data_IF_094393087441
#
_entry.id   IF_094393087441
#
_cell.length_a   1.000
_cell.length_b   1.000
_cell.length_c   1.000
_cell.angle_alpha   90.00
_cell.angle_beta   90.00
_cell.angle_gamma   90.00
#
_symmetry.space_group_name_H-M   'P 1'
#
loop_
_entity.id
_entity.type
_entity.pdbx_description
1 polymer ?
#
# COMPACT_ATOMS: atom_id res chain seq x y z
N UNK A 1 0.15 1.97 -48.84
CA UNK A 1 -0.24 2.25 -47.71
C UNK A 1 -0.38 1.42 -46.45
N UNK A 2 0.24 0.87 -46.23
CA UNK A 2 0.49 -0.23 -45.20
C UNK A 2 0.57 -0.04 -43.32
N UNK A 3 -0.41 -0.02 -42.68
CA UNK A 3 -1.25 -0.15 -41.41
C UNK A 3 -0.26 -1.49 -40.72
N UNK A 4 0.91 -0.44 -40.10
CA UNK A 4 1.54 -1.48 -38.81
C UNK A 4 0.84 -1.76 -37.84
N UNK A 5 -0.19 -2.94 -37.88
CA UNK A 5 -0.84 -3.45 -36.71
C UNK A 5 0.07 -3.42 -35.45
N UNK A 6 0.12 -2.30 -34.60
CA UNK A 6 0.65 -2.30 -33.36
C UNK A 6 0.62 -3.31 -32.67
N UNK A 7 1.35 -4.60 -32.58
CA UNK A 7 1.03 -5.37 -31.28
C UNK A 7 1.41 -4.81 -29.70
N UNK A 8 -0.10 -4.91 -28.95
CA UNK A 8 0.17 -4.25 -27.99
C UNK A 8 0.12 -5.60 -27.32
N UNK A 9 1.84 -6.03 -27.18
CA UNK A 9 2.63 -7.19 -26.35
C UNK A 9 1.34 -6.75 -24.73
N UNK A 10 1.18 -7.83 -24.17
CA UNK A 10 0.23 -7.67 -22.72
C UNK A 10 1.65 -7.81 -22.23
N UNK A 11 1.24 -6.47 -20.83
CA UNK A 11 2.24 -6.39 -19.82
C UNK A 11 2.57 -7.92 -18.86
N UNK A 12 3.48 -8.55 -18.83
CA UNK A 12 3.81 -9.75 -17.94
C UNK A 12 3.64 -9.00 -16.57
N UNK A 13 3.33 -10.23 -15.45
CA UNK A 13 3.48 -9.43 -14.08
C UNK A 13 4.56 -8.96 -13.73
N UNK A 14 5.86 -9.61 -14.34
CA UNK A 14 7.42 -8.73 -14.30
C UNK A 14 7.37 -7.47 -14.37
N UNK A 15 6.88 -7.23 -15.72
CA UNK A 15 6.58 -6.01 -16.30
C UNK A 15 5.63 -4.50 -15.65
N UNK A 16 4.73 -5.25 -14.70
CA UNK A 16 4.10 -4.47 -13.62
C UNK A 16 4.80 -4.10 -12.56
N UNK A 17 5.22 -5.41 -12.22
CA UNK A 17 6.25 -5.35 -10.93
C UNK A 17 7.69 -4.36 -10.96
N UNK A 18 7.92 -4.11 -11.99
CA UNK A 18 9.44 -3.21 -12.39
C UNK A 18 8.86 -1.80 -12.49
N UNK A 19 6.87 -1.68 -13.02
CA UNK A 19 6.95 -0.20 -13.51
C UNK A 19 6.55 0.11 -11.88
N UNK A 20 6.01 -0.66 -10.86
CA UNK A 20 5.83 -0.24 -10.08
C UNK A 20 7.25 0.35 -9.01
N UNK A 21 8.01 -0.75 -9.15
CA UNK A 21 9.63 0.03 -8.65
C UNK A 21 9.88 1.08 -9.15
N UNK A 22 9.97 1.19 -10.40
CA UNK A 22 10.55 2.22 -10.50
C UNK A 22 9.75 3.51 -10.41
N UNK A 23 8.57 3.99 -9.92
CA UNK A 23 7.64 4.46 -9.90
C UNK A 23 7.82 4.98 -8.14
N UNK A 24 8.34 3.56 -6.70
CA UNK A 24 8.67 4.43 -6.11
C UNK A 24 10.57 4.43 -6.11
N UNK A 25 11.36 4.25 -7.00
CA UNK A 25 12.91 4.37 -7.04
C UNK A 25 12.58 6.14 -7.52
N UNK A 26 12.06 6.85 -8.39
CA UNK A 26 11.89 7.83 -8.78
C UNK A 26 10.84 8.90 -7.47
N UNK A 27 10.52 7.71 -6.35
CA UNK A 27 10.17 8.88 -5.55
C UNK A 27 11.07 8.88 -4.29
N UNK A 28 12.02 7.89 -4.06
CA UNK A 28 13.25 8.42 -3.68
C UNK A 28 13.74 9.30 -4.10
N UNK A 29 14.40 8.97 -5.48
CA UNK A 29 15.38 10.45 -5.72
C UNK A 29 14.11 11.65 -6.00
N UNK A 30 13.36 12.02 -5.81
CA UNK A 30 12.76 13.18 -5.45
C UNK A 30 13.12 13.74 -3.70
N UNK A 31 13.14 12.32 -2.62
CA UNK A 31 13.07 13.23 -1.77
C UNK A 31 14.09 13.56 -1.42
N UNK A 32 15.60 12.60 -2.08
CA UNK A 32 16.77 13.03 -2.04
C UNK A 32 16.78 14.13 -2.82
N UNK A 33 16.46 14.84 -3.76
CA UNK A 33 16.50 15.83 -4.24
C UNK A 33 16.08 17.42 -3.36
N UNK A 34 15.76 17.37 -2.45
CA UNK A 34 14.97 18.25 -2.13
C UNK A 34 16.27 18.82 -1.10
N UNK A 35 17.10 18.15 -0.62
CA UNK A 35 18.33 18.54 0.65
C UNK A 35 17.70 18.36 2.46
N UNK A 36 16.52 17.90 2.00
CA UNK A 36 15.76 17.48 3.53
C UNK A 36 16.29 15.70 4.16
N UNK A 37 16.42 15.65 5.13
CA UNK A 37 16.66 14.13 5.30
C UNK A 37 14.87 13.56 5.65
N UNK A 38 15.19 12.76 4.90
CA UNK A 38 14.29 11.74 4.57
C UNK A 38 14.08 10.22 4.86
N UNK A 39 15.51 10.06 5.63
CA UNK A 39 15.63 8.47 5.71
C UNK A 39 14.76 7.69 5.98
N UNK A 40 13.69 7.94 6.85
CA UNK A 40 12.22 6.88 7.15
C UNK A 40 11.66 6.20 6.21
N UNK A 41 11.54 7.90 5.50
CA UNK A 41 10.62 7.65 4.43
C UNK A 41 10.94 7.19 3.38
N UNK A 42 12.66 6.99 2.54
CA UNK A 42 13.19 6.29 2.20
C UNK A 42 13.03 4.94 2.02
N UNK A 43 13.47 4.99 3.73
CA UNK A 43 13.48 3.58 4.08
C UNK A 43 12.42 2.14 3.82
N UNK A 44 11.59 3.23 3.93
CA UNK A 44 9.91 2.21 3.35
C UNK A 44 9.58 2.43 2.11
N UNK A 45 9.92 3.43 1.39
CA UNK A 45 9.87 3.26 0.10
C UNK A 45 10.28 2.54 -0.44
N UNK A 46 11.33 1.90 -0.13
CA UNK A 46 12.77 0.91 -0.89
C UNK A 46 11.93 -0.31 -0.49
N UNK A 47 10.91 -0.91 0.67
CA UNK A 47 10.54 -2.14 0.85
C UNK A 47 9.10 -1.68 0.01
N UNK A 48 9.09 -1.27 -0.49
CA UNK A 48 7.18 -0.96 -0.83
C UNK A 48 6.76 -1.40 -2.41
N UNK A 49 5.97 -2.49 -2.29
CA UNK A 49 5.32 -3.45 -3.78
C UNK A 49 4.29 -3.22 -3.36
N UNK A 50 3.93 -3.86 -5.07
CA UNK A 50 2.30 -3.82 -5.53
C UNK A 50 1.14 -4.45 -4.05
N UNK A 51 1.93 -5.63 -3.41
CA UNK A 51 1.39 -6.01 -2.41
C UNK A 51 1.17 -5.07 -1.22
N UNK A 52 2.33 -4.27 -0.89
CA UNK A 52 2.62 -3.16 0.09
C UNK A 52 1.47 -2.33 -0.36
N UNK A 53 1.27 -1.88 -1.32
CA UNK A 53 -0.14 -0.99 -1.65
C UNK A 53 -1.36 -1.43 -1.77
N UNK A 54 -1.29 -2.80 -2.17
CA UNK A 54 -2.72 -3.39 -1.78
C UNK A 54 -3.25 -3.12 -0.02
N UNK A 55 -2.07 -3.51 0.55
CA UNK A 55 -2.37 -3.39 2.33
C UNK A 55 -2.34 -2.09 2.68
N UNK A 56 -2.16 -1.50 2.19
CA UNK A 56 -1.59 0.37 2.52
C UNK A 56 -3.13 0.68 2.04
N UNK A 57 -3.93 -0.21 0.96
CA UNK A 57 -5.28 0.46 0.29
C UNK A 57 -6.21 -0.31 1.51
N UNK A 58 -6.25 -1.46 2.07
CA UNK A 58 -7.02 -2.24 2.36
C UNK A 58 -7.30 -1.78 3.99
N UNK A 59 -6.09 -1.56 4.64
CA UNK A 59 -5.64 -0.49 5.88
C UNK A 59 -6.46 0.23 5.97
N UNK A 60 -6.14 1.16 4.97
CA UNK A 60 -7.09 2.59 5.21
C UNK A 60 -8.22 2.76 4.88
N UNK A 61 -9.41 1.99 4.09
CA UNK A 61 -10.69 1.38 3.96
C UNK A 61 -11.08 1.21 5.37
N UNK A 62 -10.13 0.21 5.80
CA UNK A 62 -10.63 0.10 7.34
C UNK A 62 -10.91 1.46 8.58
N UNK A 63 -9.71 1.96 8.56
CA UNK A 63 -9.54 3.07 9.50
C UNK A 63 -10.27 4.10 8.94
N UNK A 64 -11.16 4.38 7.58
CA UNK A 64 -12.44 5.11 7.15
C UNK A 64 -13.77 4.17 7.69
N UNK A 65 -13.54 3.17 8.34
CA UNK A 65 -14.75 2.61 8.40
C UNK A 65 -16.13 2.21 7.64
N UNK A 66 -15.03 1.47 6.41
CA UNK A 66 -15.89 1.04 5.25
C UNK A 66 -15.99 -0.76 5.79
N UNK A 67 -17.18 -0.91 5.24
CA UNK A 67 -17.69 -2.23 5.53
C UNK A 67 -16.90 -3.30 4.77
N UNK A 68 -15.86 -3.94 5.96
CA UNK A 68 -15.52 -5.68 5.26
C UNK A 68 -15.93 -6.30 4.21
N UNK A 69 -17.08 -6.58 4.14
CA UNK A 69 -17.66 -6.97 2.52
C UNK A 69 -17.42 -5.60 1.49
N UNK A 70 -17.05 -4.80 1.51
CA UNK A 70 -17.21 -3.44 0.55
C UNK A 70 -15.05 -4.05 0.58
N UNK A 71 -14.87 -3.76 1.59
CA UNK A 71 -13.15 -3.80 1.44
C UNK A 71 -12.80 -5.13 0.89
N UNK A 72 -13.48 -6.65 0.63
CA UNK A 72 -13.11 -7.64 0.35
C UNK A 72 -13.34 -7.48 -1.52
N UNK A 73 -14.82 -6.77 -1.20
CA UNK A 73 -14.84 -6.58 -3.46
C UNK A 73 -13.94 -5.60 -3.54
N UNK A 74 -13.53 -4.69 -3.12
CA UNK A 74 -13.12 -3.56 -3.75
C UNK A 74 -11.31 -3.83 -3.91
N UNK A 75 -11.10 -5.03 -2.72
CA UNK A 75 -9.65 -5.95 -3.11
C UNK A 75 -9.62 -7.34 -4.59
N UNK A 76 -11.18 -7.42 -4.30
CA UNK A 76 -11.71 -8.67 -5.63
C UNK A 76 -11.05 -9.62 -4.77
N UNK A 77 -10.91 -10.14 -3.28
CA UNK A 77 -10.40 -11.07 -2.26
C UNK A 77 -11.85 -12.14 -2.65
N UNK A 78 -11.74 -13.16 -3.06
CA UNK A 78 -12.70 -14.93 -2.94
C UNK A 78 -13.62 -14.81 -1.79
N UNK A 79 -12.60 -14.94 -0.91
CA UNK A 79 -13.02 -15.38 0.50
C UNK A 79 -13.01 -13.82 1.35
N UNK A 80 -14.15 -13.34 2.35
CA UNK A 80 -14.01 -12.78 3.62
C UNK A 80 -12.63 -12.57 4.98
N UNK A 81 -12.12 -14.13 4.89
CA UNK A 81 -11.28 -14.26 5.81
C UNK A 81 -10.06 -13.92 5.65
N UNK A 82 -9.46 -14.11 3.98
CA UNK A 82 -8.52 -12.75 4.17
C UNK A 82 -8.56 -11.65 4.10
N UNK A 83 -9.98 -10.98 4.45
CA UNK A 83 -9.59 -9.73 4.22
C UNK A 83 -9.92 -8.87 5.92
N UNK A 84 -10.28 -10.14 6.44
CA UNK A 84 -10.45 -9.78 7.77
C UNK A 84 -8.99 -9.92 8.65
N UNK A 85 -8.07 -9.77 7.86
CA UNK A 85 -6.59 -9.56 8.58
C UNK A 85 -6.51 -8.07 8.79
N UNK A 86 -7.29 -6.73 7.97
CA UNK A 86 -6.81 -5.59 8.53
C UNK A 86 -7.94 -5.25 9.72
N UNK A 87 -8.54 -6.07 9.72
CA UNK A 87 -9.29 -5.74 11.35
C UNK A 87 -8.32 -5.81 12.46
N UNK A 88 -7.40 -6.12 12.56
CA UNK A 88 -6.73 -6.23 13.58
C UNK A 88 -5.33 -5.19 13.72
N UNK A 89 -5.30 -5.00 12.18
CA UNK A 89 -4.82 -3.95 11.91
C UNK A 89 -5.37 -2.27 13.11
N UNK A 90 -6.77 -2.18 13.03
CA UNK A 90 -7.29 -1.13 13.60
C UNK A 90 -7.20 -1.51 15.30
N UNK A 91 -7.86 -3.09 15.14
CA UNK A 91 -7.24 -3.13 16.90
C UNK A 91 -6.10 -2.82 17.65
N UNK A 92 -5.26 -3.10 16.84
CA UNK A 92 -3.59 -3.11 17.30
C UNK A 92 -3.26 -1.58 17.82
N UNK A 93 -4.10 -0.36 16.34
CA UNK A 93 -3.75 0.83 16.32
C UNK A 93 -4.82 1.34 17.49
N UNK A 94 -5.72 0.61 17.92
CA UNK A 94 -6.44 0.85 19.26
C UNK A 94 -5.74 0.72 20.54
N UNK A 95 -5.46 0.06 21.05
CA UNK A 95 -5.10 -1.01 21.73
C UNK A 95 -3.57 0.14 22.07
N UNK A 96 -2.66 0.34 21.33
CA UNK A 96 -1.63 1.03 21.48
C UNK A 96 -1.93 2.95 21.89
N UNK A 97 -3.71 3.26 21.15
CA UNK A 97 -4.02 4.64 21.49
C UNK A 97 -4.30 4.25 22.99
N UNK A 98 -4.98 3.69 23.30
CA UNK A 98 -5.43 3.09 24.63
C UNK A 98 -4.77 2.80 25.67
N UNK A 99 -3.35 2.49 25.32
CA UNK A 99 -1.96 1.97 26.37
C UNK A 99 -1.42 3.80 26.10
N UNK A 100 -1.06 4.50 25.14
CA UNK A 100 -0.45 5.90 25.19
C UNK A 100 -1.31 6.52 26.17
N UNK A 101 -2.83 6.99 26.29
CA UNK A 101 -3.52 7.28 26.62
C UNK A 101 -3.55 6.88 28.48
N UNK A 102 -3.10 5.88 28.57
CA UNK A 102 -3.15 5.47 29.93
C UNK A 102 -1.90 5.84 30.63
N UNK A 103 -0.58 6.43 30.00
CA UNK A 103 0.59 5.67 29.84
C UNK A 103 1.01 7.02 30.26
N UNK A 104 0.16 8.15 30.31
CA UNK A 104 0.52 9.61 30.86
C UNK A 104 0.10 10.08 32.12
N UNK A 105 -0.29 9.03 32.73
CA UNK A 105 -1.30 9.72 34.30
C UNK A 105 -0.44 9.32 35.45
N UNK A 106 1.03 8.24 35.77
CA UNK A 106 1.21 8.55 36.58
C UNK A 106 3.06 8.62 37.12
#
# INVERSE_FOLDING_TARGET
MTTLLRSTRTLTRGGVRQIIKQVFDNAIDHLQSTGEAHERATERLRQASAHWLRHTAGSHMMDGQVDLRHVRDNLGHESISTTSQYLHADDDDRHRATEAGLRLNW
#
